data_IF_850557678207
#
_entry.id   IF_850557678207
#
_cell.length_a   1.000
_cell.length_b   1.000
_cell.length_c   1.000
_cell.angle_alpha   90.00
_cell.angle_beta   90.00
_cell.angle_gamma   90.00
#
_symmetry.space_group_name_H-M   'P 1'
#
loop_
_entity.id
_entity.type
_entity.pdbx_description
1 polymer ?
#
# COMPACT_ATOMS: atom_id res chain seq x y z
N UNK A 1 3.05 3.81 10.15
CA UNK A 1 3.97 5.71 9.47
C UNK A 1 2.76 5.39 8.39
N UNK A 2 2.15 6.33 7.35
CA UNK A 2 1.41 7.81 6.64
C UNK A 2 1.51 6.45 5.22
N UNK A 3 2.99 6.56 4.96
CA UNK A 3 3.06 5.71 3.77
C UNK A 3 2.98 4.09 3.83
N UNK A 4 3.29 3.40 4.99
CA UNK A 4 3.03 1.72 5.18
C UNK A 4 1.04 1.94 5.03
N UNK A 5 0.19 2.94 5.50
CA UNK A 5 -1.34 2.59 5.43
C UNK A 5 -1.35 2.67 4.19
N UNK A 6 -0.47 3.87 3.08
CA UNK A 6 -0.77 4.27 2.01
C UNK A 6 -0.58 3.01 1.10
N UNK A 7 0.91 2.68 1.68
CA UNK A 7 1.59 1.32 0.66
C UNK A 7 -0.01 0.03 0.71
N UNK A 8 0.00 -0.38 1.81
CA UNK A 8 -0.94 -1.53 2.25
C UNK A 8 -2.75 -1.89 1.94
N UNK A 9 -3.28 0.30 1.71
CA UNK A 9 -4.35 -0.12 0.70
C UNK A 9 -4.26 0.04 -0.21
N UNK A 10 -3.03 0.67 -1.26
CA UNK A 10 -3.06 0.77 -2.72
C UNK A 10 -2.68 -0.84 -2.88
N UNK A 11 -1.85 -1.69 -2.62
CA UNK A 11 -1.56 -2.79 -2.81
C UNK A 11 -2.71 -3.93 -3.06
N UNK A 12 -3.78 -3.66 -1.48
CA UNK A 12 -5.02 -4.49 -1.54
C UNK A 12 -5.99 -4.28 -2.85
N UNK A 13 -6.28 -2.79 -2.72
CA UNK A 13 -7.25 -2.32 -4.13
C UNK A 13 -6.41 -2.58 -5.84
N UNK A 14 -4.96 -2.73 -5.56
CA UNK A 14 -4.19 -3.17 -7.04
C UNK A 14 -4.73 -4.61 -7.63
N UNK A 15 -4.49 -5.29 -6.30
CA UNK A 15 -4.28 -7.01 -6.12
C UNK A 15 -6.44 -7.55 -6.68
N UNK A 16 -6.87 -6.51 -6.04
CA UNK A 16 -8.22 -6.73 -6.50
C UNK A 16 -8.79 -6.34 -7.19
N UNK A 17 -8.35 -5.09 -7.96
CA UNK A 17 -8.61 -4.16 -8.97
C UNK A 17 -9.73 -3.09 -8.82
N UNK A 18 -9.94 -3.23 -7.52
CA UNK A 18 -10.74 -1.99 -6.65
C UNK A 18 -10.19 -0.51 -6.76
N UNK A 19 -9.01 -0.59 -7.31
CA UNK A 19 -8.37 0.92 -7.32
C UNK A 19 -8.56 1.68 -8.33
N UNK A 20 -9.06 0.71 -9.45
CA UNK A 20 -10.10 1.69 -10.88
C UNK A 20 -11.30 2.30 -10.49
N UNK A 21 -11.99 1.76 -9.44
CA UNK A 21 -13.41 2.27 -9.06
C UNK A 21 -12.78 3.62 -8.01
N UNK A 22 -12.56 3.14 -7.34
CA UNK A 22 -11.92 4.07 -5.97
C UNK A 22 -11.38 5.40 -6.84
N UNK A 23 -10.27 5.28 -7.92
CA UNK A 23 -9.44 6.34 -8.68
C UNK A 23 -10.27 7.14 -9.62
N UNK A 24 -11.67 6.76 -9.77
CA UNK A 24 -12.50 6.68 -10.88
C UNK A 24 -11.50 6.85 -12.14
N UNK A 25 -10.72 5.53 -12.72
CA UNK A 25 -10.17 5.58 -13.58
C UNK A 25 -10.75 4.88 -14.97
N UNK A 26 -10.40 5.48 -15.99
CA UNK A 26 -11.50 4.78 -17.49
C UNK A 26 -10.53 4.42 -18.09
N UNK A 27 -8.94 4.28 -18.22
CA UNK A 27 -7.84 3.76 -19.40
C UNK A 27 -7.65 2.51 -18.99
N UNK A 28 -6.70 1.73 -20.02
CA UNK A 28 -6.71 0.70 -20.43
C UNK A 28 -6.03 -0.24 -19.02
N UNK A 29 -6.61 -1.24 -18.76
CA UNK A 29 -6.33 -2.04 -17.86
C UNK A 29 -4.89 -3.13 -18.06
N UNK A 30 -4.01 -2.66 -17.21
CA UNK A 30 -2.89 -3.76 -17.13
C UNK A 30 -3.34 -4.84 -16.64
N UNK A 31 -3.04 -6.36 -16.46
CA UNK A 31 -2.94 -7.37 -15.83
C UNK A 31 -1.25 -7.40 -15.12
N UNK A 32 -1.27 -7.50 -13.95
CA UNK A 32 -0.17 -7.40 -13.42
C UNK A 32 0.30 -9.20 -13.33
N UNK A 33 1.17 -9.26 -13.28
CA UNK A 33 2.48 -10.79 -13.60
C UNK A 33 2.37 -11.28 -12.29
N UNK A 34 2.60 -10.57 -11.41
CA UNK A 34 3.00 -11.25 -10.07
C UNK A 34 2.87 -10.22 -8.71
N UNK A 35 3.63 -10.30 -7.71
CA UNK A 35 3.26 -9.52 -6.37
C UNK A 35 4.29 -8.62 -6.51
N UNK A 36 5.32 -8.64 -7.04
CA UNK A 36 6.44 -7.27 -7.23
C UNK A 36 6.07 -6.50 -8.23
N UNK A 37 5.40 -7.25 -9.45
CA UNK A 37 5.17 -5.58 -9.89
C UNK A 37 3.68 -4.72 -9.12
N UNK A 38 3.15 -5.11 -8.62
CA UNK A 38 2.21 -4.57 -8.04
C UNK A 38 2.90 -3.63 -6.86
N UNK A 39 3.79 -4.14 -5.80
CA UNK A 39 4.64 -4.26 -5.19
C UNK A 39 5.03 -2.73 -5.73
N UNK A 40 6.24 -2.68 -6.80
CA UNK A 40 6.90 -1.48 -7.64
C UNK A 40 5.91 -0.20 -7.72
N UNK A 41 4.61 -0.69 -8.43
CA UNK A 41 3.66 0.31 -8.40
C UNK A 41 3.06 1.18 -7.59
N UNK A 42 2.76 -0.21 -6.83
CA UNK A 42 2.31 0.55 -4.99
C UNK A 42 3.01 1.83 -4.54
N UNK A 43 4.44 1.22 -4.57
CA UNK A 43 5.57 1.91 -3.84
C UNK A 43 5.87 3.53 -4.83
N UNK A 44 5.80 3.03 -6.15
CA UNK A 44 5.80 4.45 -6.72
C UNK A 44 4.79 5.33 -6.75
N UNK A 45 3.51 4.89 -6.81
CA UNK A 45 2.05 5.95 -6.42
C UNK A 45 2.28 6.25 -4.89
N UNK A 46 2.89 5.54 -3.63
CA UNK A 46 3.05 6.43 -2.43
C UNK A 46 4.05 7.52 -2.35
N UNK A 47 5.46 6.93 -2.95
CA UNK A 47 6.72 8.27 -3.24
C UNK A 47 6.08 9.19 -3.63
N UNK A 48 5.35 9.21 -5.22
CA UNK A 48 5.05 10.72 -5.21
C UNK A 48 3.86 11.49 -4.43
N UNK A 49 3.20 10.47 -3.67
CA UNK A 49 1.73 10.84 -2.68
C UNK A 49 2.60 11.50 -2.06
N UNK A 50 3.95 11.31 -1.10
CA UNK A 50 4.04 11.53 -0.28
C UNK A 50 4.80 13.41 -0.29
N UNK A 51 5.33 13.08 -1.43
CA UNK A 51 6.47 14.32 -1.84
C UNK A 51 5.44 15.34 -1.97
N UNK A 52 4.49 14.65 -2.72
CA UNK A 52 3.46 15.81 -3.20
C UNK A 52 2.75 16.46 -1.80
N UNK A 53 2.22 15.38 -0.59
CA UNK A 53 1.18 15.81 0.56
C UNK A 53 2.14 16.57 1.40
N UNK A 54 3.69 16.39 1.35
CA UNK A 54 4.43 17.17 2.15
C UNK A 54 4.16 18.79 1.86
N UNK A 55 4.21 19.12 0.38
CA UNK A 55 4.22 19.87 -0.12
C UNK A 55 2.91 20.56 -0.02
N UNK A 56 1.78 20.12 -0.56
CA UNK A 56 0.45 20.31 -1.06
C UNK A 56 -0.40 20.82 0.01
N UNK A 57 -0.35 19.75 1.12
CA UNK A 57 -0.92 19.55 2.34
C UNK A 57 -0.41 19.74 3.61
N UNK A 58 0.88 19.43 3.99
CA UNK A 58 1.26 19.59 5.33
C UNK A 58 1.91 21.24 5.50
N UNK A 59 2.71 21.30 4.84
CA UNK A 59 3.56 22.97 4.23
C UNK A 59 1.89 24.14 4.21
N UNK A 60 1.46 23.87 3.06
CA UNK A 60 0.40 24.61 2.65
C UNK A 60 -0.96 24.47 4.06
N UNK A 61 -0.88 23.41 4.49
CA UNK A 61 -2.03 23.94 5.52
C UNK A 61 -3.53 23.54 5.26
N UNK A 62 -3.44 22.92 3.64
CA UNK A 62 -4.77 22.38 3.74
C UNK A 62 -5.93 21.44 4.62
N UNK A 63 -5.27 20.82 5.19
CA UNK A 63 -5.65 20.16 5.48
C UNK A 63 -6.15 20.68 7.36
N UNK A 64 -7.57 20.50 7.71
CA UNK A 64 -8.34 20.92 8.69
C UNK A 64 -8.48 19.96 9.55
N UNK A 65 -8.37 19.22 10.74
CA UNK A 65 -8.41 17.82 11.03
C UNK A 65 -10.09 18.20 11.59
N UNK A 66 -10.78 19.65 11.78
CA UNK A 66 -12.07 19.77 12.46
C UNK A 66 -13.37 19.33 11.37
N UNK A 67 -12.51 19.23 9.86
CA UNK A 67 -13.69 18.86 8.96
C UNK A 67 -13.84 17.50 8.65
N UNK A 68 -13.40 16.63 9.92
CA UNK A 68 -14.18 15.34 9.75
C UNK A 68 -13.28 14.31 9.06
N UNK A 69 -11.60 14.66 8.37
CA UNK A 69 -10.97 13.81 7.35
C UNK A 69 -9.90 13.15 8.29
N UNK A 70 -9.54 12.38 8.63
CA UNK A 70 -7.99 12.04 8.98
C UNK A 70 -6.96 12.39 8.28
N UNK A 71 -5.99 12.64 8.91
CA UNK A 71 -4.39 12.80 8.38
C UNK A 71 -4.49 11.67 7.26
N UNK A 72 -4.95 10.43 7.36
CA UNK A 72 -4.40 9.16 6.76
C UNK A 72 -5.66 8.93 5.74
N UNK A 73 -6.62 9.52 6.06
CA UNK A 73 -7.73 9.38 5.16
C UNK A 73 -7.24 10.26 4.09
N UNK A 74 -7.04 11.48 4.16
CA UNK A 74 -6.20 12.87 3.15
C UNK A 74 -5.43 12.31 2.60
N UNK A 75 -4.30 11.40 3.04
CA UNK A 75 -3.02 10.90 2.46
C UNK A 75 -3.77 10.02 1.20
N UNK A 76 -4.32 8.88 1.59
CA UNK A 76 -4.74 8.04 0.71
C UNK A 76 -5.48 8.85 -0.56
N UNK A 77 -6.40 9.67 -0.20
CA UNK A 77 -7.15 11.04 -1.06
C UNK A 77 -6.42 11.71 -2.06
N UNK A 78 -4.72 11.91 -1.75
CA UNK A 78 -3.80 12.52 -2.63
C UNK A 78 -3.24 11.43 -3.01
N UNK A 79 -3.03 9.89 -2.81
CA UNK A 79 -2.24 8.88 -3.65
C UNK A 79 -3.57 8.52 -4.74
N UNK A 80 -4.66 8.95 -4.75
CA UNK A 80 -5.66 8.34 -5.67
C UNK A 80 -5.85 9.72 -6.63
N UNK A 81 -5.39 11.02 -6.60
CA UNK A 81 -4.81 12.35 -7.24
C UNK A 81 -3.68 11.58 -7.64
N UNK A 82 -2.51 11.11 -7.58
CA UNK A 82 -1.21 10.79 -8.46
C UNK A 82 -1.47 9.54 -9.45
N UNK A 83 -2.41 8.36 -8.71
CA UNK A 83 -2.51 7.16 -9.63
C UNK A 83 -2.35 7.29 -10.96
N UNK A 84 -3.47 7.87 -11.16
CA UNK A 84 -3.82 7.98 -12.68
C UNK A 84 -2.37 8.49 -13.48
N UNK A 85 -1.93 9.45 -12.85
CA UNK A 85 -0.36 9.74 -13.53
C UNK A 85 0.51 8.44 -13.81
N UNK A 86 0.53 7.84 -12.54
CA UNK A 86 1.79 7.00 -12.53
C UNK A 86 1.74 5.83 -13.01
N UNK A 87 0.10 5.63 -12.79
CA UNK A 87 -0.10 4.49 -13.56
C UNK A 87 -0.11 4.21 -15.36
N UNK A 88 -0.21 5.44 -15.81
CA UNK A 88 -0.29 5.60 -17.07
C UNK A 88 1.76 5.52 -17.57
N UNK A 89 2.43 6.07 -16.38
CA UNK A 89 3.94 6.32 -16.75
C UNK A 89 4.13 4.04 -16.48
N UNK A 90 3.49 3.69 -15.57
CA UNK A 90 4.25 2.54 -15.03
C UNK A 90 3.95 1.75 -15.88
N UNK A 91 2.72 1.40 -16.99
CA UNK A 91 2.21 0.99 -17.97
C UNK A 91 2.82 0.95 -19.27
N UNK A 92 3.07 2.33 -19.48
CA UNK A 92 4.10 2.89 -20.74
C UNK A 92 5.69 2.13 -20.10
N UNK A 93 6.41 2.03 -19.23
CA UNK A 93 7.09 1.31 -19.27
C UNK A 93 7.25 0.07 -18.46
N UNK A 94 6.39 -0.60 -18.68
CA UNK A 94 6.12 -2.01 -18.79
C UNK A 94 5.75 -2.74 -20.27
N UNK A 95 5.40 -1.84 -20.87
CA UNK A 95 4.99 -2.71 -21.85
C UNK A 95 6.36 -2.40 -23.40
N UNK A 96 7.65 -1.77 -22.60
CA UNK A 96 8.78 -1.32 -23.68
C UNK A 96 8.87 -3.14 -23.29
N UNK A 97 9.59 -3.48 -24.37
CA UNK A 97 10.58 -4.43 -24.97
C UNK A 97 11.74 -4.32 -23.86
N UNK A 98 12.44 -5.36 -22.87
CA UNK A 98 13.22 -5.07 -22.31
C UNK A 98 14.65 -5.09 -23.94
N UNK A 99 15.08 -3.68 -23.74
CA UNK A 99 16.55 -4.08 -24.76
C UNK A 99 17.31 -5.09 -24.33
N UNK A 100 18.22 -6.04 -24.58
CA UNK A 100 19.03 -7.08 -24.18
C UNK A 100 19.65 -6.28 -23.34
N UNK A 101 19.04 -6.45 -22.18
CA UNK A 101 19.68 -6.14 -20.48
C UNK A 101 20.42 -7.24 -20.13
N UNK A 102 21.81 -6.78 -20.30
CA UNK A 102 22.82 -7.67 -19.98
C UNK A 102 22.78 -7.67 -18.32
N UNK A 103 22.16 -9.05 -17.54
CA UNK A 103 22.28 -9.30 -16.49
C UNK A 103 23.24 -9.46 -16.01
N UNK A 104 24.73 -9.82 -16.55
CA UNK A 104 25.88 -9.89 -15.28
C UNK A 104 26.24 -7.89 -15.56
N UNK A 105 26.01 -7.32 -16.27
CA UNK A 105 26.53 -6.03 -16.25
C UNK A 105 25.85 -5.16 -15.20
N UNK A 106 24.22 -5.09 -14.93
CA UNK A 106 23.63 -4.91 -13.55
C UNK A 106 24.33 -5.36 -12.55
N UNK A 107 24.41 -6.65 -12.81
CA UNK A 107 24.81 -7.16 -11.36
C UNK A 107 26.38 -6.57 -10.38
N UNK A 108 27.46 -6.56 -11.52
CA UNK A 108 28.37 -5.60 -11.00
C UNK A 108 28.10 -3.75 -10.62
N UNK A 109 27.38 -3.86 -11.64
CA UNK A 109 26.98 -2.02 -10.96
C UNK A 109 26.23 -2.17 -9.80
N UNK A 110 25.35 -2.75 -9.50
CA UNK A 110 24.37 -3.02 -8.28
C UNK A 110 25.27 -3.51 -6.88
N UNK A 111 26.29 -4.64 -7.57
CA UNK A 111 27.42 -4.87 -6.30
C UNK A 111 28.63 -3.81 -6.04
N UNK A 112 28.72 -2.75 -7.01
CA UNK A 112 29.46 -1.48 -6.37
C UNK A 112 28.45 -0.18 -5.93
N UNK A 113 27.29 -0.35 -5.84
CA UNK A 113 26.86 0.59 -5.35
C UNK A 113 26.77 -0.26 -3.58
N UNK A 114 27.16 0.31 -2.53
CA UNK A 114 27.00 0.35 -1.24
C UNK A 114 25.52 0.58 -0.74
N UNK A 115 24.60 -0.60 -1.20
CA UNK A 115 23.59 -0.44 -0.34
C UNK A 115 23.17 -0.20 1.44
N UNK A 116 22.24 1.18 1.68
CA UNK A 116 22.84 1.58 3.06
C UNK A 116 22.20 -0.28 3.39
N UNK A 117 23.02 -0.43 4.45
CA UNK A 117 23.51 -1.62 5.40
C UNK A 117 22.11 -1.24 6.64
N UNK A 118 20.68 -1.89 5.86
CA UNK A 118 19.64 -1.85 7.01
C UNK A 118 19.92 -2.17 8.12
N UNK A 119 19.63 -2.30 9.22
CA UNK A 119 19.76 -2.55 10.67
C UNK A 119 18.39 -3.84 10.49
N UNK A 120 19.54 -4.78 11.36
CA UNK A 120 18.60 -6.67 10.77
C UNK A 120 17.57 -6.67 11.53
N UNK A 121 17.29 -5.95 12.60
CA UNK A 121 16.13 -5.52 13.74
C UNK A 121 15.14 -4.98 12.52
N UNK A 122 15.31 -4.06 11.74
CA UNK A 122 13.93 -2.90 11.14
C UNK A 122 13.76 -4.09 9.89
N UNK A 123 14.81 -5.03 9.09
CA UNK A 123 14.21 -5.82 7.78
C UNK A 123 13.61 -7.15 9.00
N UNK A 124 14.22 -7.43 10.00
CA UNK A 124 13.24 -8.69 10.74
C UNK A 124 11.76 -7.92 11.15
N UNK A 125 11.42 -6.76 11.61
CA UNK A 125 10.53 -6.21 11.79
C UNK A 125 9.74 -6.30 10.32
N UNK A 126 10.24 -5.88 9.67
CA UNK A 126 9.35 -5.76 8.57
C UNK A 126 8.81 -7.21 7.98
N UNK A 127 10.03 -8.41 7.81
CA UNK A 127 9.82 -8.95 7.94
C UNK A 127 8.39 -10.05 8.50
N UNK A 128 8.28 -9.75 9.54
CA UNK A 128 7.29 -10.26 10.63
C UNK A 128 5.17 -9.45 10.27
N UNK A 129 5.87 -8.44 10.10
CA UNK A 129 4.74 -7.11 9.36
C UNK A 129 4.48 -8.48 7.75
N UNK A 130 4.97 -8.87 6.98
CA UNK A 130 4.96 -9.45 6.20
C UNK A 130 4.00 -10.14 6.12
N UNK A 131 4.37 -10.94 6.99
CA UNK A 131 4.18 -12.76 7.25
C UNK A 131 2.69 -12.45 8.08
N UNK A 132 2.00 -11.35 8.91
CA UNK A 132 1.13 -11.04 9.42
C UNK A 132 0.08 -10.66 8.97
N UNK A 133 0.80 -9.95 7.71
CA UNK A 133 -0.46 -9.20 6.47
C UNK A 133 -0.66 -10.43 5.42
N UNK A 134 0.08 -11.27 5.45
CA UNK A 134 0.06 -12.97 4.73
C UNK A 134 -0.78 -13.90 5.32
N UNK A 135 -0.68 -14.23 6.59
CA UNK A 135 -1.43 -15.10 7.31
C UNK A 135 -2.89 -15.02 7.33
N UNK A 136 -3.76 -15.97 8.36
CA UNK A 136 -5.15 -16.34 8.66
C UNK A 136 -6.04 -14.80 8.88
N UNK A 137 -7.22 -15.21 8.34
CA UNK A 137 -7.58 -14.05 8.16
C UNK A 137 -8.44 -13.28 9.44
N UNK A 138 -7.98 -13.86 10.63
CA UNK A 138 -8.07 -13.79 11.79
C UNK A 138 -6.86 -12.70 12.60
N UNK A 139 -5.79 -13.57 12.28
CA UNK A 139 -4.76 -13.22 12.65
C UNK A 139 -4.25 -11.68 12.31
N UNK A 140 -4.21 -11.76 10.97
CA UNK A 140 -4.24 -10.60 10.06
C UNK A 140 -5.18 -9.08 10.86
N UNK A 141 -6.83 -9.57 10.94
CA UNK A 141 -7.18 -8.53 11.15
C UNK A 141 -6.88 -8.22 12.93
N UNK A 142 -6.33 -9.02 13.65
CA UNK A 142 -5.87 -8.63 15.21
C UNK A 142 -4.80 -7.99 14.62
N UNK A 143 -3.54 -8.67 13.87
CA UNK A 143 -2.43 -7.40 13.81
C UNK A 143 -2.47 -6.27 13.28
N UNK A 144 -3.73 -6.13 12.06
CA UNK A 144 -3.97 -4.65 12.03
C UNK A 144 -4.87 -3.84 13.01
N UNK A 145 -5.61 -4.49 13.79
CA UNK A 145 -5.85 -3.57 15.20
C UNK A 145 -4.49 -3.18 16.29
N UNK A 146 -3.59 -4.35 16.29
CA UNK A 146 -2.30 -3.78 17.40
C UNK A 146 -1.51 -2.68 16.59
N UNK A 147 -1.28 -2.55 15.35
CA UNK A 147 -0.85 -1.65 14.50
C UNK A 147 -1.64 -0.04 14.84
N UNK A 148 -2.91 -0.40 15.16
CA UNK A 148 -3.65 1.09 15.71
C UNK A 148 -4.64 1.67 14.21
N UNK A 149 -4.60 0.35 13.68
CA UNK A 149 -6.06 0.78 12.47
C UNK A 149 -7.37 0.35 13.15
N UNK A 150 -8.36 0.99 12.88
CA UNK A 150 -9.88 0.89 12.96
C UNK A 150 -10.53 0.19 12.64
N UNK A 151 -11.53 -0.61 12.91
CA UNK A 151 -12.25 -1.25 11.90
C UNK A 151 -13.00 -1.07 10.76
N UNK A 152 -13.43 0.27 10.78
CA UNK A 152 -13.32 0.95 9.39
C UNK A 152 -12.29 1.16 8.69
N UNK A 153 -11.46 1.48 8.90
CA UNK A 153 -9.98 1.35 8.31
C UNK A 153 -9.47 -0.09 7.77
N UNK A 154 -9.97 -1.09 8.60
CA UNK A 154 -9.84 -2.51 7.94
C UNK A 154 -10.24 -3.15 7.38
N UNK A 155 -12.44 -2.56 7.46
CA UNK A 155 -12.98 -3.02 6.21
C UNK A 155 -12.60 -2.45 4.48
N UNK A 156 -12.21 -0.70 4.95
CA UNK A 156 -11.38 -0.47 3.46
C UNK A 156 -10.53 -1.13 3.17
N UNK A 157 -9.60 -2.04 3.69
CA UNK A 157 -8.45 -2.63 3.29
C UNK A 157 -8.94 -3.76 2.85
N UNK A 158 -9.95 -4.98 3.60
CA UNK A 158 -10.73 -5.84 3.04
C UNK A 158 -11.69 -6.13 2.02
N UNK A 159 -11.99 -4.76 1.61
CA UNK A 159 -13.19 -4.58 0.83
C UNK A 159 -14.26 -4.88 1.10
N UNK A 160 -14.92 -5.08 2.57
CA UNK A 160 -16.14 -5.39 3.11
C UNK A 160 -16.69 -4.18 3.83
N UNK A 161 -17.44 -4.45 5.06
CA UNK A 161 -18.29 -3.14 5.99
C UNK A 161 -17.42 -3.24 7.25
N UNK A 162 -17.72 -2.66 7.60
CA UNK A 162 -16.84 -2.45 9.21
C UNK A 162 -17.63 -3.63 10.42
N UNK A 163 -18.79 -3.44 10.24
CA UNK A 163 -19.78 -4.56 10.77
C UNK A 163 -19.48 -5.92 10.06
N UNK A 164 -18.79 -5.90 9.44
CA UNK A 164 -18.90 -7.58 8.92
C UNK A 164 -17.43 -7.71 9.40
N UNK A 165 -16.35 -6.63 9.98
CA UNK A 165 -15.04 -6.87 10.63
C UNK A 165 -15.56 -6.99 11.69
N UNK A 166 -16.37 -6.41 12.55
CA UNK A 166 -16.81 -6.48 14.15
C UNK A 166 -17.63 -7.83 14.28
N UNK A 167 -17.93 -7.92 13.46
CA UNK A 167 -18.72 -9.88 13.71
C UNK A 167 -17.84 -10.74 13.56
N UNK A 168 -16.33 -10.17 12.39
CA UNK A 168 -15.17 -11.45 12.58
C UNK A 168 -14.64 -11.35 13.89
N UNK A 169 -14.55 -9.85 14.52
CA UNK A 169 -13.27 -10.11 15.62
C UNK A 169 -14.15 -10.51 16.55
N UNK A 170 -15.44 -10.33 17.11
CA UNK A 170 -16.63 -10.52 17.82
C UNK A 170 -16.45 -12.20 18.15
N UNK A 171 -16.78 -12.92 16.62
CA UNK A 171 -16.37 -14.36 16.80
C UNK A 171 -15.37 -15.39 16.99
N UNK A 172 -13.86 -14.29 17.00
CA UNK A 172 -12.56 -14.89 17.54
C UNK A 172 -12.85 -14.92 18.42
N UNK A 173 -13.26 -13.79 19.60
CA UNK A 173 -12.78 -13.57 20.62
C UNK A 173 -14.32 -14.84 21.61
N UNK A 174 -15.02 -14.80 21.24
CA UNK A 174 -16.04 -16.07 21.84
C UNK A 174 -15.53 -17.30 21.99
N UNK A 175 -14.80 -17.44 20.64
CA UNK A 175 -13.66 -19.05 20.60
C UNK A 175 -13.19 -19.12 21.44
N UNK A 176 -11.74 -17.94 21.76
CA UNK A 176 -10.55 -17.57 22.35
C UNK A 176 -11.03 -17.80 24.52
N UNK A 177 -12.50 -17.95 24.85
CA UNK A 177 -12.91 -18.05 25.78
C UNK A 177 -13.72 -19.06 25.97
N UNK A 178 -13.87 -20.25 25.23
CA UNK A 178 -13.82 -21.43 25.40
C UNK A 178 -13.13 -22.53 25.05
#
# INVERSE_FOLDING_TARGET
>A
MLVDYGFQVFRSWLRTGKVFAECRHTGPRHRFRDSDEIDEITGEIVAESIAGFRADVLIAGTWDPSKGASLRTYFIGNCKLRFANVYRRWVAEAQRVPKDVDAGRIRAELEHQHAPRVPVDVAAELQRQERRLHGDTIERLHALGAAGYTSAEIAVLDGTTENAINARLHRAREKAKQ
#
